data_IF_534587148870
#
_entry.id   IF_534587148870
#
_cell.length_a   1.000
_cell.length_b   1.000
_cell.length_c   1.000
_cell.angle_alpha   90.00
_cell.angle_beta   90.00
_cell.angle_gamma   90.00
#
_symmetry.space_group_name_H-M   'P 1'
#
loop_
_entity.id
_entity.type
_entity.pdbx_description
1 polymer ?
#
# COMPACT_ATOMS: atom_id res chain seq x y z
N UNK A 1 23.94 19.21 13.83
CA UNK A 1 23.74 17.97 14.46
C UNK A 1 22.51 17.08 14.47
N UNK A 2 22.17 15.96 13.32
CA UNK A 2 21.16 14.54 13.01
C UNK A 2 21.52 13.56 13.20
N UNK A 3 21.21 13.40 14.44
CA UNK A 3 21.46 11.92 14.63
C UNK A 3 20.86 10.66 13.67
N UNK A 4 21.95 9.57 13.02
CA UNK A 4 21.67 8.82 12.63
C UNK A 4 21.10 7.35 13.07
N UNK A 5 20.00 7.28 13.35
CA UNK A 5 19.33 6.33 14.05
C UNK A 5 18.42 5.44 13.62
N UNK A 6 19.00 4.76 12.15
CA UNK A 6 18.03 3.87 12.12
C UNK A 6 18.89 2.25 11.72
N UNK A 7 18.63 1.74 12.28
CA UNK A 7 19.05 0.02 12.21
C UNK A 7 19.05 -1.05 13.81
N UNK A 8 18.02 -1.41 14.44
CA UNK A 8 17.84 -2.83 14.91
C UNK A 8 16.91 -3.70 14.54
N UNK A 9 15.87 -2.97 13.39
CA UNK A 9 14.55 -4.23 13.00
C UNK A 9 15.56 -5.48 11.84
N UNK A 10 15.68 -5.08 11.08
CA UNK A 10 16.06 -5.82 10.51
C UNK A 10 17.11 -7.21 10.63
N UNK A 11 17.89 -6.73 11.60
CA UNK A 11 18.43 -8.06 11.99
C UNK A 11 17.92 -9.63 12.97
N UNK A 12 16.69 -9.23 13.38
CA UNK A 12 16.13 -9.70 14.61
C UNK A 12 14.85 -10.73 13.66
N UNK A 13 14.30 -10.14 12.54
CA UNK A 13 13.37 -10.79 11.75
C UNK A 13 14.19 -12.15 10.85
N UNK A 14 15.44 -11.70 10.60
CA UNK A 14 16.49 -12.83 10.13
C UNK A 14 17.00 -14.11 10.56
N UNK A 15 16.95 -13.87 12.01
CA UNK A 15 17.40 -14.52 12.83
C UNK A 15 16.42 -15.57 13.20
N UNK A 16 15.41 -15.23 13.36
CA UNK A 16 13.68 -15.84 13.29
C UNK A 16 13.84 -17.21 12.76
N UNK A 17 13.75 -16.52 11.18
CA UNK A 17 13.79 -17.49 9.37
C UNK A 17 14.76 -18.34 9.34
N UNK A 18 15.81 -18.18 10.06
CA UNK A 18 17.08 -19.35 9.93
C UNK A 18 16.69 -20.11 11.18
N UNK A 19 16.23 -19.79 12.50
CA UNK A 19 16.26 -21.22 13.00
C UNK A 19 14.93 -21.52 13.32
N UNK A 20 14.02 -21.13 12.47
CA UNK A 20 12.79 -21.89 11.96
C UNK A 20 12.88 -23.14 10.99
N UNK A 21 14.08 -23.01 9.89
CA UNK A 21 14.18 -24.00 9.42
C UNK A 21 14.95 -25.10 9.36
N UNK A 22 15.97 -25.06 10.75
CA UNK A 22 16.64 -25.56 11.09
C UNK A 22 16.09 -27.16 12.13
N UNK A 23 14.76 -26.50 12.56
CA UNK A 23 13.93 -27.13 13.84
C UNK A 23 13.28 -28.66 12.69
N UNK A 24 12.96 -28.16 11.64
CA UNK A 24 12.05 -29.48 10.38
C UNK A 24 12.84 -30.30 10.04
N UNK A 25 14.43 -30.69 10.06
CA UNK A 25 15.38 -31.42 9.40
C UNK A 25 15.82 -32.52 10.33
N UNK A 26 14.99 -32.86 11.50
CA UNK A 26 15.31 -33.77 12.49
C UNK A 26 14.30 -34.59 12.87
N UNK A 27 13.25 -34.81 12.08
CA UNK A 27 11.95 -36.14 13.20
C UNK A 27 11.29 -36.40 11.64
N UNK A 28 12.18 -37.35 10.45
CA UNK A 28 12.09 -38.15 9.82
C UNK A 28 12.88 -39.06 9.36
N UNK A 29 13.26 -40.33 10.47
CA UNK A 29 13.52 -41.49 10.03
C UNK A 29 12.83 -42.00 11.28
N UNK A 30 11.70 -42.58 10.61
CA UNK A 30 10.95 -43.99 11.40
C UNK A 30 10.33 -44.32 10.46
N UNK A 31 10.40 -45.62 9.60
CA UNK A 31 9.31 -46.62 9.02
C UNK A 31 10.45 -47.37 8.56
N UNK A 32 10.58 -48.75 8.10
CA UNK A 32 9.50 -50.01 8.67
C UNK A 32 10.87 -51.14 8.88
N UNK A 33 10.23 -51.80 9.71
CA UNK A 33 9.71 -53.52 9.47
C UNK A 33 9.06 -53.86 10.83
N UNK A 34 7.99 -54.54 10.74
CA UNK A 34 7.88 -55.67 11.12
C UNK A 34 6.36 -56.45 11.09
N UNK A 35 6.59 -57.37 9.85
CA UNK A 35 5.56 -57.83 9.09
C UNK A 35 5.29 -59.22 9.89
N UNK A 36 4.09 -58.99 10.25
CA UNK A 36 3.46 -60.21 11.17
C UNK A 36 2.63 -61.19 10.11
N UNK A 37 3.45 -62.57 10.01
CA UNK A 37 3.43 -63.78 9.63
C UNK A 37 2.22 -64.73 10.19
N UNK A 38 1.88 -64.86 10.06
CA UNK A 38 0.14 -66.00 10.55
C UNK A 38 0.51 -66.91 9.98
N UNK A 39 1.09 -68.06 10.34
CA UNK A 39 1.11 -69.73 9.60
C UNK A 39 0.49 -70.86 11.03
N UNK A 40 -0.72 -71.38 10.99
CA UNK A 40 -1.49 -72.05 11.43
C UNK A 40 -1.53 -73.76 11.00
N UNK A 41 -2.28 -74.46 11.96
CA UNK A 41 -2.33 -75.79 11.72
C UNK A 41 -1.54 -77.00 11.57
N UNK A 42 -1.69 -78.06 12.33
CA UNK A 42 -1.87 -78.92 13.74
C UNK A 42 -1.40 -80.48 13.66
N UNK A 43 -1.38 -81.22 14.83
CA UNK A 43 -1.06 -82.30 15.14
C UNK A 43 -0.46 -82.62 16.40
N UNK A 44 -1.27 -83.16 17.83
CA UNK A 44 -1.57 -84.35 17.78
C UNK A 44 -0.63 -85.35 18.57
N UNK A 45 -1.42 -86.08 19.43
CA UNK A 45 -0.87 -87.25 20.29
C UNK A 45 0.11 -86.78 21.67
N UNK A 46 -0.35 -86.85 22.92
CA UNK A 46 -1.14 -87.90 23.66
C UNK A 46 0.65 -88.22 24.45
N UNK A 47 1.02 -88.14 25.64
CA UNK A 47 -0.37 -89.47 26.21
C UNK A 47 0.10 -88.90 27.72
N UNK A 48 -0.57 -89.16 28.69
CA UNK A 48 -0.46 -89.67 29.99
C UNK A 48 0.58 -88.53 31.44
N UNK A 49 0.10 -88.45 32.28
CA UNK A 49 -0.83 -88.95 33.33
C UNK A 49 -0.84 -88.02 34.78
N UNK A 50 -1.68 -88.80 35.51
CA UNK A 50 -2.07 -87.90 36.37
C UNK A 50 -1.68 -86.96 37.71
N UNK A 51 -2.21 -86.10 38.67
CA UNK A 51 -1.66 -86.10 39.94
C UNK A 51 -2.54 -84.69 40.19
N UNK A 52 -3.65 -84.68 41.19
CA UNK A 52 -3.63 -84.30 42.39
C UNK A 52 -4.27 -82.87 42.20
N UNK A 53 -6.00 -82.66 42.24
CA UNK A 53 -6.45 -81.51 42.75
C UNK A 53 -5.56 -80.87 44.28
N UNK A 54 -4.83 -80.52 44.55
CA UNK A 54 -4.68 -79.64 45.60
C UNK A 54 -5.52 -78.82 46.03
N UNK A 55 -6.35 -78.98 46.96
CA UNK A 55 -7.34 -77.58 47.36
C UNK A 55 -6.85 -76.53 46.98
N UNK A 56 -7.15 -75.64 46.63
CA UNK A 56 -6.96 -74.24 46.72
C UNK A 56 -7.61 -73.49 48.29
N UNK A 57 -6.02 -73.32 48.63
CA UNK A 57 -6.11 -72.10 50.13
C UNK A 57 -6.90 -71.43 49.84
N UNK A 58 -8.04 -71.36 51.11
CA UNK A 58 -9.42 -70.16 50.73
C UNK A 58 -8.96 -68.92 51.17
N UNK A 59 -7.22 -68.64 51.16
CA UNK A 59 -6.67 -67.25 50.90
C UNK A 59 -6.22 -67.12 49.72
N UNK A 60 -6.19 -67.40 48.68
CA UNK A 60 -6.35 -67.39 47.02
C UNK A 60 -7.28 -67.40 46.11
N UNK A 61 -8.53 -67.60 46.60
CA UNK A 61 -9.81 -67.09 46.35
C UNK A 61 -10.22 -66.22 46.48
N UNK A 62 -10.00 -65.78 47.80
CA UNK A 62 -10.37 -64.10 48.25
C UNK A 62 -9.66 -63.13 47.60
N UNK A 63 -8.00 -63.46 47.19
CA UNK A 63 -6.41 -62.61 46.81
C UNK A 63 -7.83 -62.51 45.71
N UNK A 64 -7.77 -63.77 44.55
CA UNK A 64 -8.39 -63.42 43.20
C UNK A 64 -10.01 -62.66 43.33
N UNK A 65 -10.56 -62.23 44.18
CA UNK A 65 -11.59 -61.44 44.52
C UNK A 65 -11.25 -60.12 44.49
N UNK A 66 -10.73 -60.09 45.33
CA UNK A 66 -9.96 -58.12 45.87
C UNK A 66 -9.30 -57.71 44.09
N UNK A 67 -8.32 -58.85 43.70
CA UNK A 67 -7.35 -58.47 42.35
C UNK A 67 -8.68 -57.93 41.04
N UNK A 68 -9.56 -58.55 41.31
CA UNK A 68 -11.01 -58.28 39.99
C UNK A 68 -11.42 -57.37 40.41
N UNK A 69 -12.14 -56.94 41.92
CA UNK A 69 -12.29 -55.82 42.18
C UNK A 69 -11.53 -54.26 41.98
N UNK A 70 -9.97 -54.79 41.69
CA UNK A 70 -9.39 -53.79 41.59
C UNK A 70 -9.35 -53.29 40.55
N UNK A 71 -8.92 -54.31 39.04
CA UNK A 71 -9.44 -54.40 37.96
C UNK A 71 -10.25 -53.90 37.46
N UNK A 72 -11.56 -53.99 38.34
CA UNK A 72 -12.53 -53.14 37.84
C UNK A 72 -12.96 -52.00 38.08
N UNK A 73 -12.18 -51.23 39.06
CA UNK A 73 -12.25 -49.79 39.87
C UNK A 73 -11.03 -49.20 38.93
N UNK A 74 -9.83 -49.57 38.45
CA UNK A 74 -8.65 -49.34 37.45
C UNK A 74 -9.79 -48.95 36.04
N UNK A 75 -10.12 -49.86 35.47
CA UNK A 75 -10.69 -49.48 34.34
C UNK A 75 -11.97 -48.47 34.36
N UNK A 76 -12.13 -48.52 35.56
CA UNK A 76 -13.46 -47.04 35.75
C UNK A 76 -13.05 -45.56 35.69
N UNK A 77 -11.55 -45.75 36.64
CA UNK A 77 -10.86 -44.66 36.54
C UNK A 77 -10.16 -44.80 35.47
N UNK A 78 -9.72 -45.19 34.53
CA UNK A 78 -8.81 -44.89 33.15
C UNK A 78 -10.12 -44.38 32.29
N UNK A 79 -11.09 -45.07 31.95
CA UNK A 79 -12.76 -44.84 31.54
C UNK A 79 -12.80 -43.42 31.80
N UNK A 80 -12.74 -43.03 33.16
CA UNK A 80 -13.23 -41.55 33.48
C UNK A 80 -12.05 -40.57 33.09
N UNK A 81 -11.16 -40.64 33.29
CA UNK A 81 -10.21 -39.78 33.05
C UNK A 81 -9.81 -39.69 31.36
N UNK A 82 -10.10 -40.81 30.13
CA UNK A 82 -10.05 -40.25 28.88
C UNK A 82 -11.21 -39.59 28.54
N UNK A 83 -12.43 -40.09 29.04
CA UNK A 83 -13.78 -39.51 29.09
C UNK A 83 -13.63 -37.66 29.76
N UNK A 84 -13.02 -37.18 30.33
CA UNK A 84 -12.38 -36.38 31.33
C UNK A 84 -11.56 -35.59 30.16
N UNK A 85 -10.80 -35.90 29.80
CA UNK A 85 -9.50 -35.24 28.42
C UNK A 85 -9.95 -35.04 27.47
N UNK A 86 -11.17 -36.23 26.82
CA UNK A 86 -11.88 -35.53 25.75
C UNK A 86 -12.70 -34.65 25.47
N UNK A 87 -13.58 -34.40 26.89
CA UNK A 87 -14.08 -32.92 26.66
C UNK A 87 -13.53 -31.82 27.24
N UNK A 88 -12.28 -32.05 27.42
CA UNK A 88 -11.51 -31.12 28.01
C UNK A 88 -11.05 -30.29 26.38
N UNK A 89 -10.72 -31.40 25.79
CA UNK A 89 -9.33 -31.01 24.91
C UNK A 89 -10.58 -30.41 23.01
N UNK A 90 -11.41 -31.17 23.41
CA UNK A 90 -11.92 -30.66 22.31
C UNK A 90 -12.57 -29.33 21.62
N UNK A 91 -12.99 -28.54 23.07
CA UNK A 91 -13.12 -26.85 23.17
C UNK A 91 -12.14 -26.43 22.89
N UNK A 92 -10.66 -26.70 22.90
CA UNK A 92 -9.47 -25.95 22.50
C UNK A 92 -9.37 -25.64 21.18
N UNK A 93 -10.05 -26.96 20.45
CA UNK A 93 -9.43 -27.47 18.94
C UNK A 93 -10.37 -26.41 18.19
N UNK A 94 -11.69 -26.54 19.02
CA UNK A 94 -12.97 -25.84 17.62
C UNK A 94 -12.52 -23.81 17.98
N UNK A 95 -11.68 -23.82 19.40
CA UNK A 95 -11.10 -22.45 19.44
C UNK A 95 -10.28 -22.17 18.28
N UNK A 96 -9.15 -23.32 18.58
CA UNK A 96 -8.08 -22.85 17.31
C UNK A 96 -8.70 -23.12 16.10
N UNK A 97 -9.62 -23.77 16.07
CA UNK A 97 -10.19 -23.69 14.30
C UNK A 97 -10.77 -22.40 13.98
N UNK A 98 -11.59 -21.71 14.70
CA UNK A 98 -12.03 -20.43 14.70
C UNK A 98 -11.60 -19.57 14.94
N UNK A 99 -10.51 -19.24 15.57
CA UNK A 99 -8.95 -18.35 16.00
C UNK A 99 -8.25 -18.29 14.01
N UNK A 100 -7.84 -19.72 13.69
CA UNK A 100 -7.03 -19.54 12.53
C UNK A 100 -8.30 -19.01 10.93
N UNK A 101 -9.73 -19.33 11.32
CA UNK A 101 -10.36 -18.76 10.33
C UNK A 101 -10.57 -16.93 10.46
N UNK A 102 -10.59 -16.71 11.58
CA UNK A 102 -10.98 -15.34 12.39
C UNK A 102 -8.77 -14.97 11.49
N UNK A 103 -8.04 -15.16 11.82
CA UNK A 103 -6.87 -14.61 11.30
C UNK A 103 -7.08 -14.47 9.70
N UNK A 104 -7.25 -15.73 9.11
CA UNK A 104 -7.19 -15.51 7.41
C UNK A 104 -8.69 -14.26 7.05
N UNK A 105 -9.50 -14.41 7.44
CA UNK A 105 -10.20 -13.46 6.89
C UNK A 105 -9.75 -12.05 7.48
N UNK A 106 -9.02 -11.67 8.66
CA UNK A 106 -8.56 -10.54 8.96
C UNK A 106 -7.31 -10.57 7.94
N UNK A 107 -6.57 -11.60 7.25
CA UNK A 107 -5.74 -11.36 6.82
C UNK A 107 -5.86 -10.93 4.99
N UNK A 108 -7.32 -11.31 4.76
CA UNK A 108 -7.38 -11.43 3.50
C UNK A 108 -8.35 -9.41 3.27
N UNK A 109 -8.95 -9.49 4.40
CA UNK A 109 -9.23 -8.04 4.98
C UNK A 109 -7.90 -6.87 4.57
N UNK A 110 -6.88 -7.44 5.64
CA UNK A 110 -5.89 -6.53 5.30
C UNK A 110 -5.25 -6.54 3.89
N UNK A 111 -5.07 -7.60 3.21
CA UNK A 111 -4.82 -7.43 1.65
C UNK A 111 -5.97 -6.80 0.81
N UNK A 112 -6.99 -6.99 1.35
CA UNK A 112 -8.27 -5.80 0.38
C UNK A 112 -7.51 -4.04 0.49
N UNK A 113 -7.38 -4.14 2.36
CA UNK A 113 -7.13 -2.17 2.17
C UNK A 113 -5.90 -2.66 1.72
N UNK A 114 -4.94 -3.15 1.32
CA UNK A 114 -3.67 -2.98 0.94
C UNK A 114 -3.88 -2.43 -0.48
N UNK A 115 -4.09 -3.28 -1.30
CA UNK A 115 -4.79 -3.02 -2.58
C UNK A 115 -6.00 -2.25 -2.67
N UNK A 116 -6.79 -1.28 -1.70
CA UNK A 116 -7.37 -0.17 -2.09
C UNK A 116 -6.31 0.66 -1.74
N UNK A 117 -5.24 1.03 -0.46
CA UNK A 117 -4.63 2.20 -0.55
C UNK A 117 -3.81 2.57 -1.31
N UNK A 118 -3.09 1.28 -2.59
CA UNK A 118 -2.50 1.51 -3.39
C UNK A 118 -3.28 2.11 -4.73
N UNK A 119 -4.28 1.53 -4.86
CA UNK A 119 -5.47 2.16 -5.89
C UNK A 119 -5.43 3.45 -5.49
N UNK A 120 -5.78 3.77 -4.12
CA UNK A 120 -6.08 5.04 -4.15
C UNK A 120 -5.04 6.11 -4.43
N UNK A 121 -3.80 5.50 -4.04
CA UNK A 121 -2.31 6.41 -4.21
C UNK A 121 -1.99 6.78 -6.23
N UNK A 122 -2.38 5.64 -6.52
CA UNK A 122 -2.62 6.10 -8.12
C UNK A 122 -3.54 7.22 -8.35
N UNK A 123 -4.43 7.20 -7.92
CA UNK A 123 -5.23 8.21 -8.04
C UNK A 123 -4.96 9.38 -7.41
N UNK A 124 -4.29 9.45 -6.68
CA UNK A 124 -4.20 10.68 -6.09
C UNK A 124 -2.63 11.40 -6.96
N UNK A 125 -1.59 10.65 -7.44
CA UNK A 125 -0.98 10.97 -8.18
C UNK A 125 -1.28 11.92 -9.66
N UNK A 126 -2.62 10.72 -10.21
CA UNK A 126 -3.02 11.26 -11.57
C UNK A 126 -4.02 12.77 -11.11
N UNK A 127 -4.37 12.71 -9.89
CA UNK A 127 -5.41 14.05 -9.67
C UNK A 127 -4.01 15.21 -9.86
N UNK A 128 -2.74 14.76 -8.73
CA UNK A 128 -1.72 15.84 -8.89
C UNK A 128 -0.85 16.43 -10.33
N UNK A 129 -0.78 15.33 -10.86
CA UNK A 129 -0.45 15.40 -12.47
C UNK A 129 -1.39 16.33 -13.21
N UNK A 130 -2.58 16.01 -13.26
CA UNK A 130 -3.90 16.65 -14.17
C UNK A 130 -3.59 17.88 -13.56
N UNK A 131 -3.56 18.73 -11.65
CA UNK A 131 -3.69 19.83 -11.74
C UNK A 131 -2.56 20.43 -11.68
N UNK A 132 -1.45 19.79 -12.17
CA UNK A 132 -0.13 20.26 -12.92
C UNK A 132 -0.35 20.78 -14.01
N UNK A 133 -1.25 19.59 -14.97
CA UNK A 133 -1.16 20.26 -16.49
C UNK A 133 -2.14 21.30 -16.54
N UNK A 134 -3.46 21.59 -16.06
CA UNK A 134 -4.10 22.18 -15.89
C UNK A 134 -3.66 23.79 -15.45
N UNK A 135 -3.10 23.75 -14.55
CA UNK A 135 -2.13 24.99 -14.40
C UNK A 135 -1.45 25.74 -15.26
N UNK A 136 -0.78 25.20 -16.48
CA UNK A 136 -0.04 24.89 -17.04
C UNK A 136 -1.07 25.46 -18.46
N UNK A 137 -1.73 24.80 -18.93
CA UNK A 137 -2.73 25.15 -19.19
C UNK A 137 -3.67 26.53 -19.22
N UNK A 138 -3.78 26.83 -18.31
CA UNK A 138 -4.38 27.98 -17.36
C UNK A 138 -2.84 29.21 -17.94
N UNK A 139 -2.18 29.28 -17.66
CA UNK A 139 -0.55 29.96 -17.58
C UNK A 139 -0.82 30.12 -19.33
N UNK A 140 -0.87 29.30 -20.16
CA UNK A 140 -0.62 29.01 -21.88
C UNK A 140 -1.92 30.12 -22.23
N UNK A 141 -3.23 29.83 -21.52
CA UNK A 141 -4.01 30.45 -22.33
C UNK A 141 -3.84 32.08 -22.05
N UNK A 142 -3.28 32.92 -20.72
CA UNK A 142 -3.62 33.76 -20.14
C UNK A 142 -2.44 34.75 -20.64
N UNK A 143 -1.48 33.77 -21.18
CA UNK A 143 0.01 34.73 -22.06
C UNK A 143 -0.67 34.59 -23.35
N UNK A 144 -1.79 33.88 -24.28
CA UNK A 144 -2.07 34.02 -25.43
C UNK A 144 -2.68 34.65 -25.38
N UNK A 145 -4.19 34.92 -24.61
CA UNK A 145 -4.76 36.11 -24.37
C UNK A 145 -3.75 37.54 -24.47
N UNK A 146 -3.14 37.53 -22.96
CA UNK A 146 -2.08 39.03 -23.47
C UNK A 146 -1.03 38.91 -24.61
N UNK A 147 -0.76 38.31 -25.55
CA UNK A 147 -0.16 38.40 -26.68
C UNK A 147 -1.49 38.65 -27.48
N UNK A 148 -2.75 38.36 -27.34
CA UNK A 148 -4.14 38.32 -28.49
C UNK A 148 -4.30 40.19 -28.19
N UNK A 149 -4.39 40.40 -27.10
CA UNK A 149 -4.26 41.59 -26.45
C UNK A 149 -3.55 43.07 -27.19
N UNK A 150 -2.17 42.81 -26.70
CA UNK A 150 -0.96 43.06 -27.52
C UNK A 150 -1.20 43.57 -29.01
N UNK A 151 -1.24 42.57 -30.07
CA UNK A 151 -1.37 42.63 -31.35
C UNK A 151 -2.78 43.28 -31.60
N UNK A 152 -3.87 43.16 -31.13
CA UNK A 152 -4.89 44.08 -31.24
C UNK A 152 -4.76 45.13 -31.16
N UNK A 153 -4.45 45.84 -29.99
CA UNK A 153 -3.65 47.50 -29.34
C UNK A 153 -2.83 47.83 -30.72
N UNK A 154 -1.92 46.77 -31.17
CA UNK A 154 -0.77 47.31 -32.03
C UNK A 154 -1.88 47.36 -33.32
N UNK A 155 -2.92 46.98 -34.21
CA UNK A 155 -3.67 47.08 -34.83
C UNK A 155 -4.19 48.55 -34.62
N UNK A 156 -5.01 49.01 -33.67
CA UNK A 156 -5.76 49.84 -33.31
C UNK A 156 -5.21 50.83 -33.45
N UNK A 157 -3.45 51.00 -33.25
CA UNK A 157 -2.94 52.42 -33.41
C UNK A 157 -2.27 52.70 -34.65
N UNK A 158 -2.29 51.31 -35.28
CA UNK A 158 -1.96 51.31 -36.75
C UNK A 158 -3.07 52.09 -37.49
N UNK A 159 -4.18 51.92 -37.07
CA UNK A 159 -5.35 52.81 -38.08
C UNK A 159 -5.84 53.62 -37.50
N UNK A 160 -5.27 54.19 -36.40
CA UNK A 160 -5.89 55.53 -36.18
C UNK A 160 -6.81 55.70 -34.72
N UNK A 161 -7.17 54.23 -34.34
CA UNK A 161 -8.37 53.70 -33.52
C UNK A 161 -7.82 53.91 -32.36
N UNK A 162 -7.38 55.10 -31.79
CA UNK A 162 -7.12 55.21 -30.39
C UNK A 162 -8.22 54.79 -29.06
N UNK A 163 -9.57 54.85 -29.69
CA UNK A 163 -10.47 54.70 -28.36
C UNK A 163 -10.69 52.86 -28.38
N UNK A 164 -10.14 52.15 -29.48
CA UNK A 164 -10.29 50.91 -29.54
C UNK A 164 -8.33 50.23 -28.68
N UNK A 165 -7.42 50.91 -29.58
CA UNK A 165 -6.57 50.96 -28.43
C UNK A 165 -5.94 50.92 -27.22
N UNK A 166 -6.96 51.67 -26.71
CA UNK A 166 -6.96 52.08 -24.91
C UNK A 166 -7.37 50.95 -24.67
N UNK A 167 -8.95 50.61 -24.91
CA UNK A 167 -9.71 49.12 -24.84
C UNK A 167 -8.72 48.17 -25.10
N UNK A 168 -8.21 47.77 -26.21
CA UNK A 168 -7.13 46.54 -25.24
C UNK A 168 -5.96 46.27 -24.95
N UNK A 169 -5.36 47.74 -24.63
CA UNK A 169 -4.25 47.84 -24.03
C UNK A 169 -4.82 47.65 -22.38
N UNK A 170 -6.22 48.53 -22.23
CA UNK A 170 -6.66 47.97 -20.60
C UNK A 170 -6.96 46.51 -20.46
N UNK A 171 -7.32 46.10 -21.53
CA UNK A 171 -7.30 44.30 -21.52
C UNK A 171 -6.24 43.61 -21.56
N UNK A 172 -5.44 44.11 -21.90
CA UNK A 172 -3.27 44.18 -21.68
C UNK A 172 -3.13 44.07 -20.42
N UNK A 173 -3.16 45.37 -19.85
CA UNK A 173 -2.74 45.27 -18.65
C UNK A 173 -3.66 44.11 -17.30
N UNK A 174 -4.86 43.92 -17.26
CA UNK A 174 -5.18 43.08 -16.65
C UNK A 174 -4.75 41.46 -16.90
N UNK A 175 -4.59 41.35 -17.89
CA UNK A 175 -3.85 40.03 -18.29
C UNK A 175 -2.29 39.51 -17.65
N UNK A 176 -1.55 40.51 -17.98
CA UNK A 176 -0.27 40.67 -17.61
C UNK A 176 -0.48 40.67 -16.03
N UNK A 177 -1.13 41.15 -15.01
CA UNK A 177 -1.77 41.45 -13.61
C UNK A 177 -1.64 39.39 -13.26
N UNK A 178 -2.86 39.07 -14.02
CA UNK A 178 -3.23 38.18 -13.71
C UNK A 178 -2.04 36.82 -14.35
N UNK A 179 -1.38 37.13 -14.93
CA UNK A 179 -0.37 36.51 -15.79
C UNK A 179 0.47 36.44 -14.25
N UNK A 180 0.91 37.26 -13.96
CA UNK A 180 2.17 37.78 -12.50
C UNK A 180 1.78 37.05 -11.59
N UNK A 181 0.55 36.91 -10.91
CA UNK A 181 -0.24 36.10 -10.17
C UNK A 181 0.05 34.51 -10.29
N UNK A 182 -0.15 33.90 -11.59
CA UNK A 182 -0.04 32.36 -11.47
C UNK A 182 1.58 31.89 -12.05
N UNK A 183 2.52 32.93 -11.95
CA UNK A 183 4.18 32.50 -12.33
C UNK A 183 4.40 32.49 -10.75
N UNK A 184 5.59 31.87 -10.96
CA UNK A 184 6.82 31.87 -9.51
C UNK A 184 7.59 33.06 -9.65
N UNK A 185 8.23 32.86 -8.74
CA UNK A 185 8.31 34.68 -8.18
C UNK A 185 9.35 35.29 -9.51
N UNK A 186 10.45 34.44 -9.63
CA UNK A 186 11.36 34.66 -10.65
C UNK A 186 10.81 34.76 -12.17
N UNK A 187 9.61 34.54 -12.46
CA UNK A 187 8.98 34.62 -14.12
C UNK A 187 8.13 35.54 -13.30
N UNK A 188 7.20 36.15 -12.71
CA UNK A 188 6.49 37.28 -11.71
C UNK A 188 7.10 38.43 -12.13
N UNK A 189 8.85 38.30 -11.89
CA UNK A 189 9.59 39.75 -11.77
C UNK A 189 9.76 39.89 -13.35
N UNK A 190 9.95 39.31 -14.15
CA UNK A 190 9.81 39.13 -16.33
C UNK A 190 8.56 39.62 -16.54
N UNK A 191 7.56 39.68 -15.79
CA UNK A 191 6.01 40.11 -16.32
C UNK A 191 5.94 41.46 -15.66
N UNK A 192 6.50 42.00 -14.41
CA UNK A 192 6.47 43.00 -13.64
C UNK A 192 7.02 44.20 -14.55
N UNK A 193 8.13 43.44 -15.19
CA UNK A 193 8.49 44.75 -16.08
C UNK A 193 8.11 44.88 -17.26
N UNK A 194 7.50 43.69 -17.67
CA UNK A 194 6.36 43.90 -19.08
C UNK A 194 5.34 45.02 -18.44
N UNK A 195 4.78 44.75 -17.17
CA UNK A 195 3.82 46.11 -16.85
C UNK A 195 4.52 47.48 -17.04
N UNK A 196 5.49 47.48 -16.11
CA UNK A 196 5.50 48.66 -16.27
C UNK A 196 6.02 49.52 -17.68
N UNK A 197 6.64 48.80 -18.32
CA UNK A 197 6.72 49.04 -20.40
C UNK A 197 5.39 49.48 -20.55
N UNK A 198 3.93 48.38 -20.39
CA UNK A 198 2.56 49.10 -20.73
C UNK A 198 2.48 50.17 -20.14
N UNK A 199 2.80 50.01 -18.89
CA UNK A 199 1.90 51.51 -17.88
C UNK A 199 2.88 53.05 -19.22
N UNK A 200 4.26 52.80 -19.71
CA UNK A 200 4.89 53.95 -20.53
C UNK A 200 4.08 54.10 -21.88
N UNK A 201 3.14 52.91 -22.32
CA UNK A 201 2.91 52.71 -23.64
C UNK A 201 1.51 53.73 -23.39
N UNK A 202 0.63 53.28 -22.02
CA UNK A 202 -0.62 54.15 -21.64
C UNK A 202 -0.32 55.56 -21.98
N UNK A 203 0.98 56.05 -21.59
CA UNK A 203 1.10 57.18 -21.46
C UNK A 203 1.37 58.08 -22.75
N UNK A 204 2.33 57.49 -23.53
CA UNK A 204 2.76 57.72 -24.73
C UNK A 204 1.52 57.80 -26.15
N UNK A 205 0.51 57.01 -25.87
CA UNK A 205 -0.61 56.54 -27.03
C UNK A 205 -1.21 57.75 -27.62
N UNK A 206 -0.97 58.91 -26.70
CA UNK A 206 -1.49 60.56 -26.84
C UNK A 206 -0.91 61.20 -27.72
N UNK A 207 0.56 60.92 -27.35
CA UNK A 207 1.68 61.71 -28.28
C UNK A 207 2.45 61.56 -29.31
N UNK A 208 3.00 59.83 -29.31
CA UNK A 208 3.54 59.74 -30.32
C UNK A 208 3.34 57.93 -30.70
N UNK A 209 2.47 58.05 -31.55
CA UNK A 209 1.87 56.32 -32.16
C UNK A 209 3.05 55.65 -32.52
N UNK A 210 4.49 56.43 -33.04
CA UNK A 210 5.37 55.66 -33.53
C UNK A 210 6.38 54.36 -32.38
N UNK A 211 6.66 55.45 -31.29
CA UNK A 211 7.07 55.16 -30.15
C UNK A 211 6.22 53.83 -29.65
N UNK A 212 4.64 53.99 -29.31
CA UNK A 212 4.05 53.03 -29.13
C UNK A 212 3.72 51.77 -29.46
N UNK A 213 3.81 51.73 -30.84
CA UNK A 213 4.00 50.65 -31.71
C UNK A 213 5.75 49.80 -31.65
N UNK A 214 6.46 50.71 -31.69
CA UNK A 214 8.16 49.91 -31.04
C UNK A 214 7.82 49.66 -29.58
N UNK A 215 7.33 49.96 -29.05
CA UNK A 215 6.94 49.12 -27.41
C UNK A 215 6.16 47.86 -27.19
N UNK A 216 5.28 47.99 -28.14
CA UNK A 216 3.93 46.99 -28.15
C UNK A 216 5.25 45.88 -29.02
N UNK A 217 5.53 46.18 -29.70
CA UNK A 217 6.54 44.83 -30.20
C UNK A 217 7.35 44.46 -29.47
N UNK A 218 8.18 45.48 -28.83
CA UNK A 218 9.02 44.59 -27.64
C UNK A 218 8.30 44.05 -26.60
N UNK A 219 6.95 44.31 -26.36
CA UNK A 219 6.41 43.77 -25.30
C UNK A 219 5.62 42.30 -26.07
N UNK A 220 5.60 42.49 -27.50
CA UNK A 220 5.22 40.70 -27.69
C UNK A 220 6.10 40.22 -28.19
N UNK A 221 7.00 40.52 -28.30
CA UNK A 221 8.86 39.54 -28.49
C UNK A 221 8.94 38.89 -26.91
N UNK A 222 8.65 40.12 -25.74
CA UNK A 222 9.25 39.65 -24.43
C UNK A 222 8.44 38.44 -23.76
N UNK A 223 6.76 38.57 -24.36
CA UNK A 223 5.49 37.58 -24.38
C UNK A 223 5.95 36.41 -24.74
N UNK A 224 6.86 36.39 -25.90
CA UNK A 224 6.97 35.46 -26.71
C UNK A 224 8.04 34.55 -26.10
N UNK A 225 9.12 35.72 -26.08
CA UNK A 225 10.17 34.71 -25.10
C UNK A 225 10.18 33.85 -23.57
N UNK A 226 8.95 34.67 -22.93
CA UNK A 226 8.81 34.34 -21.94
C UNK A 226 7.83 32.71 -22.13
N UNK A 227 6.74 32.90 -23.13
CA UNK A 227 6.12 31.85 -23.35
C UNK A 227 7.15 30.07 -23.62
N UNK A 228 8.52 30.47 -24.79
CA UNK A 228 9.05 29.64 -25.10
C UNK A 228 10.44 29.27 -23.97
N UNK A 229 10.20 30.09 -22.63
CA UNK A 229 11.24 29.42 -21.05
C UNK A 229 10.22 28.66 -20.59
N UNK A 230 8.79 29.23 -20.95
CA UNK A 230 7.87 28.44 -19.89
C UNK A 230 7.68 26.72 -20.30
N UNK A 231 7.79 26.84 -22.28
CA UNK A 231 6.85 26.17 -22.70
C UNK A 231 8.35 25.06 -23.79
N UNK A 232 9.54 25.23 -24.27
CA UNK A 232 10.20 25.56 -24.86
C UNK A 232 10.89 23.62 -24.57
N UNK A 233 10.95 23.55 -23.26
CA UNK A 233 11.32 22.22 -22.83
C UNK A 233 10.74 20.93 -23.82
N UNK A 234 11.41 20.21 -24.05
CA UNK A 234 10.83 18.58 -24.75
C UNK A 234 9.94 18.02 -24.48
#
# INVERSE_FOLDING_TARGET
MTMNEEKPKDELEKKISEAELEAQQQDSEETEESSIAFEVVPEDSAEEAPSERKGLSKARKIWRQVLAWLVVIAIAFAGGFFLDTLMRYQPEQDRTAVLLVDLDEAQAEIDSLKAEIERLGAFEDQNTALSTEINQLNIHLVLLSARASVADASLAVEQGRQADAKLALNKTGSTLDALKDLLNAEQAEVVENMIQRYELVIIEIENDEATVLTDLELLLTKLQTLENTLFASP
#
